data_IF_332160608514
#
_entry.id   IF_332160608514
#
_cell.length_a   1.000
_cell.length_b   1.000
_cell.length_c   1.000
_cell.angle_alpha   90.00
_cell.angle_beta   90.00
_cell.angle_gamma   90.00
#
_symmetry.space_group_name_H-M   'P 1'
#
loop_
_entity.id
_entity.type
_entity.pdbx_description
1 polymer ?
#
# COMPACT_ATOMS: atom_id res chain seq x y z
N UNK A 1 22.52 -14.09 -66.58
CA UNK A 1 22.41 -13.53 -65.25
C UNK A 1 23.90 -14.05 -64.55
N UNK A 2 24.14 -13.05 -63.89
CA UNK A 2 25.54 -12.98 -63.82
C UNK A 2 26.04 -13.69 -62.81
N UNK A 3 27.47 -14.83 -62.91
CA UNK A 3 27.78 -15.49 -61.85
C UNK A 3 28.75 -14.65 -60.66
N UNK A 4 28.94 -15.48 -60.10
CA UNK A 4 30.19 -15.06 -58.61
C UNK A 4 31.28 -14.80 -59.14
N UNK A 5 31.83 -14.27 -57.85
CA UNK A 5 33.32 -14.35 -57.79
C UNK A 5 34.62 -13.78 -58.15
N UNK A 6 35.28 -13.29 -57.69
CA UNK A 6 36.85 -12.82 -57.38
C UNK A 6 37.37 -12.76 -56.10
N UNK A 7 37.71 -14.29 -55.65
CA UNK A 7 39.49 -14.49 -55.38
C UNK A 7 39.75 -13.05 -54.57
N UNK A 8 40.98 -13.21 -53.95
CA UNK A 8 42.09 -14.29 -53.81
C UNK A 8 42.82 -14.07 -52.62
N UNK A 9 42.96 -14.87 -52.05
CA UNK A 9 43.78 -15.50 -51.02
C UNK A 9 44.81 -14.38 -49.88
N UNK A 10 45.15 -15.17 -48.92
CA UNK A 10 46.60 -15.01 -47.81
C UNK A 10 47.21 -13.90 -47.54
N UNK A 11 48.17 -14.04 -46.61
CA UNK A 11 47.94 -14.51 -44.94
C UNK A 11 49.52 -13.94 -44.37
N UNK A 12 49.35 -13.50 -43.26
CA UNK A 12 50.62 -13.71 -42.05
C UNK A 12 49.59 -13.14 -41.19
N UNK A 13 49.47 -14.28 -39.68
CA UNK A 13 50.77 -14.25 -38.97
C UNK A 13 51.01 -13.15 -37.88
N UNK A 14 50.31 -13.84 -36.63
CA UNK A 14 50.31 -13.09 -34.52
C UNK A 14 50.90 -11.80 -34.83
N UNK A 15 50.78 -11.02 -34.51
CA UNK A 15 51.27 -10.51 -33.04
C UNK A 15 49.88 -10.40 -32.13
N UNK A 16 50.32 -10.76 -31.03
CA UNK A 16 49.48 -10.52 -29.40
C UNK A 16 49.83 -9.08 -28.88
N UNK A 17 48.54 -8.19 -28.59
CA UNK A 17 48.42 -7.46 -28.04
C UNK A 17 47.09 -7.35 -27.15
N UNK A 18 47.35 -7.42 -25.77
CA UNK A 18 46.21 -7.48 -24.72
C UNK A 18 45.71 -5.73 -24.35
N UNK A 19 44.83 -5.62 -25.36
CA UNK A 19 44.68 -4.31 -24.88
C UNK A 19 43.79 -4.30 -23.60
N UNK A 20 43.96 -4.25 -22.49
CA UNK A 20 43.38 -3.95 -20.95
C UNK A 20 42.56 -3.12 -21.23
N UNK A 21 41.21 -2.79 -22.03
CA UNK A 21 39.94 -1.99 -21.54
C UNK A 21 40.06 -1.35 -20.05
N UNK A 22 40.10 -0.19 -20.01
CA UNK A 22 39.96 0.29 -18.84
C UNK A 22 38.70 0.55 -18.25
N UNK A 23 38.60 0.35 -16.59
CA UNK A 23 37.47 0.13 -16.33
C UNK A 23 36.25 1.61 -16.30
N UNK A 24 35.39 0.72 -16.89
CA UNK A 24 34.11 1.62 -16.99
C UNK A 24 34.13 2.16 -15.25
N UNK A 25 33.63 3.95 -15.81
CA UNK A 25 33.92 4.65 -14.61
C UNK A 25 32.44 4.40 -14.17
N UNK A 26 32.69 4.03 -12.80
CA UNK A 26 31.34 3.84 -12.16
C UNK A 26 30.69 5.51 -11.97
N UNK A 27 30.11 5.96 -12.37
CA UNK A 27 29.03 7.21 -12.41
C UNK A 27 28.70 7.83 -10.94
N UNK A 28 29.60 8.73 -10.65
CA UNK A 28 29.32 9.04 -9.06
C UNK A 28 28.30 9.28 -8.82
N UNK A 29 27.27 8.33 -8.12
CA UNK A 29 25.61 8.42 -7.49
C UNK A 29 25.60 10.29 -7.23
N UNK A 30 24.18 10.79 -7.80
CA UNK A 30 24.10 11.96 -7.27
C UNK A 30 22.88 11.38 -5.96
N UNK A 31 23.64 12.11 -5.08
CA UNK A 31 22.36 12.10 -3.45
C UNK A 31 21.36 12.41 -3.77
N UNK A 32 19.92 11.99 -3.64
CA UNK A 32 18.98 12.14 -3.90
C UNK A 32 18.50 13.74 -3.42
N UNK A 33 18.34 14.65 -3.65
CA UNK A 33 17.50 16.09 -3.46
C UNK A 33 16.90 16.02 -2.46
N UNK A 34 17.14 16.83 -1.48
CA UNK A 34 16.13 16.96 -0.04
C UNK A 34 14.76 17.37 -0.92
N UNK A 35 14.38 17.98 -1.76
CA UNK A 35 12.93 18.17 -1.94
C UNK A 35 12.17 16.75 -2.84
N UNK A 36 13.42 16.01 -3.29
CA UNK A 36 12.71 14.43 -4.04
C UNK A 36 12.40 13.71 -3.27
N UNK A 37 13.10 13.81 -1.67
CA UNK A 37 12.85 13.30 -0.14
C UNK A 37 11.68 13.49 0.20
N UNK A 38 11.24 14.52 0.08
CA UNK A 38 9.88 15.01 0.67
C UNK A 38 9.07 14.62 -0.38
N UNK A 39 8.59 14.65 -1.26
CA UNK A 39 7.90 14.25 -2.13
C UNK A 39 7.95 13.02 -1.92
N UNK A 40 9.16 11.67 -2.28
CA UNK A 40 9.19 10.45 -1.62
C UNK A 40 7.97 10.06 -0.16
N UNK A 41 8.83 10.80 0.64
CA UNK A 41 7.93 10.70 1.90
C UNK A 41 6.15 10.67 1.68
N UNK A 42 6.16 11.78 0.95
CA UNK A 42 4.51 12.31 0.76
C UNK A 42 3.73 10.87 0.08
N UNK A 43 4.47 10.50 -1.04
CA UNK A 43 3.98 9.47 -1.43
C UNK A 43 4.24 7.93 -1.03
N UNK A 44 4.76 7.77 0.24
CA UNK A 44 4.61 6.81 0.87
C UNK A 44 3.82 6.85 1.90
N UNK A 45 3.69 8.35 2.53
CA UNK A 45 2.25 8.36 3.35
C UNK A 45 1.32 7.97 3.02
N UNK A 46 0.70 8.84 1.76
CA UNK A 46 -0.31 8.58 1.03
C UNK A 46 -0.77 6.65 0.96
N UNK A 47 0.68 5.75 0.95
CA UNK A 47 0.10 4.38 0.44
C UNK A 47 0.23 3.66 1.85
N UNK A 48 1.30 4.04 2.85
CA UNK A 48 0.56 3.59 3.62
C UNK A 48 0.84 4.12 5.54
N UNK A 49 0.30 5.37 5.08
CA UNK A 49 -0.42 6.01 6.25
C UNK A 49 -1.91 6.53 5.90
N UNK A 50 -2.35 7.50 5.45
CA UNK A 50 -3.61 7.94 5.46
C UNK A 50 -3.63 8.31 4.28
N UNK A 51 -4.75 8.04 3.47
CA UNK A 51 -5.39 8.48 1.97
C UNK A 51 -5.92 9.93 2.08
N UNK A 52 -6.93 10.32 3.23
CA UNK A 52 -7.68 11.05 3.56
C UNK A 52 -7.16 12.47 4.08
N UNK A 53 -6.34 12.31 4.80
CA UNK A 53 -5.66 13.27 6.20
C UNK A 53 -4.38 13.68 5.40
N UNK A 54 -4.30 14.74 5.07
CA UNK A 54 -3.02 15.43 4.13
C UNK A 54 -1.85 15.17 5.31
N UNK A 55 -0.42 15.14 4.84
CA UNK A 55 0.48 15.59 5.43
C UNK A 55 0.68 16.90 6.29
N UNK A 56 -0.22 18.00 5.89
CA UNK A 56 -0.20 19.38 6.40
C UNK A 56 -1.07 19.32 7.58
N UNK A 57 -2.65 18.33 7.43
CA UNK A 57 -3.66 18.47 8.36
C UNK A 57 -2.92 17.60 9.46
N UNK A 58 -1.87 16.17 9.22
CA UNK A 58 -1.39 15.69 10.33
C UNK A 58 -0.71 16.58 11.03
N UNK A 59 0.09 17.10 10.71
CA UNK A 59 1.20 18.18 11.34
C UNK A 59 0.80 19.24 12.18
N UNK A 60 -0.65 20.09 11.31
CA UNK A 60 -1.30 20.66 12.43
C UNK A 60 -1.98 20.56 13.25
N UNK A 61 -2.90 19.34 13.41
CA UNK A 61 -3.70 18.47 14.01
C UNK A 61 -2.63 18.55 15.45
N UNK A 62 -1.30 17.97 15.20
CA UNK A 62 -0.17 17.51 16.42
C UNK A 62 -0.18 18.68 16.81
N UNK A 63 0.20 19.84 16.16
CA UNK A 63 0.66 21.07 16.67
C UNK A 63 -0.36 21.79 17.94
N UNK A 64 -1.65 21.68 17.31
CA UNK A 64 -3.06 22.24 18.21
C UNK A 64 -2.82 21.61 19.34
N UNK A 65 -2.65 19.64 19.28
CA UNK A 65 -2.17 18.69 20.22
C UNK A 65 -1.55 19.49 21.19
N UNK A 66 -0.46 19.77 21.45
CA UNK A 66 0.96 20.14 22.22
C UNK A 66 0.78 21.29 22.41
N UNK A 67 0.09 22.34 21.86
CA UNK A 67 -0.30 23.52 22.28
C UNK A 67 -1.72 23.35 23.57
N UNK A 68 -2.69 23.04 23.46
CA UNK A 68 -4.03 22.69 24.15
C UNK A 68 -2.82 21.78 25.44
N UNK A 69 -2.34 20.49 25.35
CA UNK A 69 -1.73 20.25 26.42
C UNK A 69 -0.79 21.28 27.28
N UNK A 70 0.01 21.96 26.74
CA UNK A 70 0.78 23.14 27.26
C UNK A 70 0.03 24.26 27.90
N UNK A 71 -1.59 24.21 27.45
CA UNK A 71 -2.03 24.87 28.53
C UNK A 71 -3.25 24.93 29.47
N UNK A 72 -3.18 23.55 29.62
CA UNK A 72 -4.11 22.47 30.89
C UNK A 72 -3.57 23.35 32.07
N UNK A 73 -3.18 23.76 32.62
CA UNK A 73 -3.18 24.39 33.87
C UNK A 73 -3.83 23.47 35.23
N UNK A 74 -2.50 22.65 35.67
CA UNK A 74 -2.80 21.28 36.73
C UNK A 74 -4.06 21.88 38.01
N UNK A 75 -4.23 23.51 37.49
CA UNK A 75 -5.59 23.42 39.03
C UNK A 75 -6.69 23.85 38.27
N UNK A 76 -7.02 24.28 37.38
CA UNK A 76 -7.77 24.85 36.07
C UNK A 76 -9.36 23.08 36.28
N UNK A 77 -10.72 23.58 36.49
CA UNK A 77 -11.28 22.33 35.97
C UNK A 77 -11.45 21.78 34.65
N UNK A 78 -11.26 20.21 34.87
CA UNK A 78 -11.10 19.77 33.53
C UNK A 78 -11.63 19.56 32.65
N UNK A 79 -11.05 20.47 31.58
CA UNK A 79 -11.76 20.74 30.40
C UNK A 79 -13.25 19.72 29.86
N UNK A 80 -13.79 20.32 29.36
CA UNK A 80 -15.21 19.78 28.89
C UNK A 80 -14.76 18.65 28.58
N UNK A 81 -15.61 17.41 28.92
CA UNK A 81 -15.03 15.84 28.24
C UNK A 81 -15.99 15.92 26.78
N UNK A 82 -14.58 15.58 25.92
CA UNK A 82 -14.94 15.52 24.15
C UNK A 82 -16.23 14.85 24.53
N UNK A 83 -17.10 14.69 23.39
CA UNK A 83 -18.18 14.02 22.87
C UNK A 83 -17.27 12.61 21.98
N UNK A 84 -18.43 11.54 21.57
CA UNK A 84 -17.62 10.16 21.53
C UNK A 84 -17.01 10.62 20.23
N UNK A 85 -17.32 11.69 19.53
CA UNK A 85 -16.95 11.89 17.67
C UNK A 85 -16.08 12.65 17.24
N UNK A 86 -16.10 14.20 18.03
CA UNK A 86 -14.85 14.66 18.29
C UNK A 86 -13.53 13.76 19.01
N UNK A 87 -13.88 13.00 19.86
CA UNK A 87 -12.75 12.07 20.99
C UNK A 87 -12.13 11.23 18.87
N UNK A 88 -13.11 10.43 18.91
CA UNK A 88 -13.05 9.91 17.70
C UNK A 88 -11.82 10.30 16.29
N UNK A 89 -12.21 11.86 15.90
CA UNK A 89 -11.61 11.94 15.18
C UNK A 89 -10.71 12.91 15.56
N UNK A 90 -9.92 13.72 16.44
CA UNK A 90 -8.37 13.50 17.17
C UNK A 90 -8.05 12.57 16.98
N UNK A 91 -8.27 11.11 17.52
CA UNK A 91 -7.63 9.90 17.57
C UNK A 91 -7.23 9.70 16.37
N UNK A 92 -8.34 9.68 15.41
CA UNK A 92 -8.10 9.40 13.82
C UNK A 92 -6.60 9.98 13.49
N UNK A 93 -6.76 11.43 13.79
CA UNK A 93 -5.66 12.47 13.36
C UNK A 93 -4.22 11.97 14.04
N UNK A 94 -4.12 12.18 15.32
CA UNK A 94 -2.94 11.39 15.77
C UNK A 94 -2.50 10.57 15.36
N UNK A 95 -3.47 9.54 15.07
CA UNK A 95 -3.00 8.19 14.35
C UNK A 95 -2.38 8.29 12.82
N UNK A 96 -3.15 9.55 12.10
CA UNK A 96 -2.25 10.12 10.44
C UNK A 96 -1.01 10.05 11.11
N UNK A 97 -0.71 11.52 12.22
CA UNK A 97 0.64 11.93 12.35
C UNK A 97 1.37 10.52 12.76
N UNK A 98 1.14 10.04 13.16
CA UNK A 98 2.34 8.50 14.10
C UNK A 98 2.35 8.18 12.61
N UNK A 99 1.80 7.57 11.51
CA UNK A 99 1.89 6.98 10.35
C UNK A 99 2.65 7.87 9.52
N UNK A 100 2.64 9.28 9.42
CA UNK A 100 3.18 10.44 8.87
C UNK A 100 4.91 9.89 9.32
N UNK A 101 4.92 9.87 10.82
CA UNK A 101 6.04 10.26 11.68
C UNK A 101 7.32 9.04 11.07
N UNK A 102 6.15 7.85 11.63
CA UNK A 102 7.07 6.75 11.33
C UNK A 102 7.36 6.59 9.61
N UNK A 103 6.80 7.19 8.50
CA UNK A 103 7.15 7.13 7.69
C UNK A 103 8.65 8.13 6.70
N UNK A 104 8.38 9.12 7.70
CA UNK A 104 9.45 10.26 7.75
C UNK A 104 10.05 10.29 9.12
N UNK A 105 10.99 9.57 9.14
CA UNK A 105 11.83 9.39 10.58
C UNK A 105 12.49 10.75 11.36
N UNK A 106 13.65 11.47 10.46
CA UNK A 106 13.78 12.73 10.87
C UNK A 106 12.38 13.93 10.67
N UNK A 107 11.22 13.44 10.92
CA UNK A 107 10.20 14.56 10.55
C UNK A 107 10.06 15.34 11.64
N UNK A 108 10.08 15.22 12.84
CA UNK A 108 10.34 16.25 14.51
C UNK A 108 11.99 17.37 14.04
N UNK A 109 12.44 16.32 14.22
CA UNK A 109 14.12 17.42 13.83
C UNK A 109 13.88 18.53 12.59
N UNK A 110 13.19 18.01 11.32
CA UNK A 110 13.28 18.43 10.76
C UNK A 110 12.57 19.82 10.30
N UNK A 111 11.22 19.41 10.89
CA UNK A 111 10.06 20.46 10.79
C UNK A 111 9.98 21.62 12.74
N UNK A 112 11.20 21.08 13.18
CA UNK A 112 12.05 21.93 14.53
C UNK A 112 13.12 22.84 14.08
N UNK A 113 13.50 22.27 13.21
CA UNK A 113 14.88 22.82 12.49
C UNK A 113 14.40 24.17 11.30
N UNK A 114 13.23 23.67 10.99
CA UNK A 114 12.89 24.51 9.81
C UNK A 114 11.07 25.22 10.59
N UNK A 115 11.10 26.71 10.10
CA UNK A 115 10.18 27.53 10.11
C UNK A 115 9.73 28.36 9.20
N UNK A 116 8.35 28.89 9.44
CA UNK A 116 7.99 29.94 8.59
C UNK A 116 8.02 28.90 7.59
N UNK A 117 8.39 30.20 5.96
CA UNK A 117 8.40 29.67 4.71
C UNK A 117 9.08 27.90 4.42
N UNK A 118 10.22 27.64 4.78
CA UNK A 118 10.55 26.57 4.96
C UNK A 118 9.72 25.53 5.38
N UNK A 119 8.88 25.77 6.77
CA UNK A 119 8.09 24.64 6.80
C UNK A 119 7.14 24.32 5.51
N UNK A 120 6.30 25.76 5.13
CA UNK A 120 5.57 25.70 4.31
C UNK A 120 5.99 24.68 3.06
N UNK A 121 7.08 25.22 2.52
CA UNK A 121 8.02 24.20 1.52
C UNK A 121 7.70 22.60 1.75
N UNK A 122 8.38 22.62 2.98
CA UNK A 122 8.19 20.75 3.84
C UNK A 122 6.87 20.37 3.36
N UNK A 123 5.97 20.99 3.57
CA UNK A 123 4.74 20.59 4.00
C UNK A 123 3.97 20.38 2.48
N UNK A 124 4.12 21.40 1.87
CA UNK A 124 3.48 21.83 0.38
C UNK A 124 4.49 20.25 -0.83
N UNK A 125 5.71 19.97 -0.05
CA UNK A 125 6.17 18.89 -1.34
C UNK A 125 5.66 17.75 -0.78
N UNK A 126 5.24 17.34 0.96
CA UNK A 126 4.76 16.31 1.34
C UNK A 126 3.79 15.99 0.68
N UNK A 127 2.76 17.19 0.21
CA UNK A 127 1.75 17.24 -0.15
C UNK A 127 1.61 16.41 -1.45
N UNK A 128 2.00 17.75 -2.24
CA UNK A 128 2.65 17.02 -3.84
C UNK A 128 3.26 15.37 -3.86
N UNK A 129 3.66 15.04 -2.86
CA UNK A 129 3.84 14.04 -2.83
C UNK A 129 3.13 12.46 -2.96
N UNK A 130 2.07 13.08 -2.16
CA UNK A 130 1.17 12.32 -1.53
C UNK A 130 -0.37 12.71 -2.95
N UNK A 131 -0.09 13.30 -3.40
CA UNK A 131 -1.36 13.36 -4.36
C UNK A 131 -0.87 13.32 -5.60
N UNK A 132 0.17 12.99 -5.77
CA UNK A 132 0.85 12.40 -7.17
C UNK A 132 1.02 10.80 -7.07
N UNK A 133 1.04 10.30 -5.48
CA UNK A 133 0.89 8.97 -5.20
C UNK A 133 -0.74 8.69 -6.09
N UNK A 134 -1.66 9.10 -5.03
CA UNK A 134 -2.61 9.15 -4.93
C UNK A 134 -3.46 8.89 -6.69
N UNK A 135 -2.91 9.76 -7.09
CA UNK A 135 -3.67 10.06 -9.09
C UNK A 135 -2.84 8.76 -9.91
N UNK A 136 -1.97 8.92 -9.36
CA UNK A 136 -0.46 7.75 -10.49
C UNK A 136 -1.26 6.24 -9.95
N UNK A 137 -1.66 5.88 -8.85
CA UNK A 137 -1.89 4.41 -8.34
C UNK A 137 -3.40 4.62 -8.58
N UNK A 138 -4.78 5.49 -8.74
CA UNK A 138 -6.00 5.47 -9.15
C UNK A 138 -6.06 5.07 -10.26
N UNK A 139 -5.07 6.05 -11.20
CA UNK A 139 -5.38 5.73 -13.01
C UNK A 139 -4.59 4.30 -12.92
N UNK A 140 -3.60 3.82 -12.82
CA UNK A 140 -3.18 2.32 -12.83
C UNK A 140 -3.91 1.48 -12.63
N UNK A 141 -4.49 1.27 -11.35
CA UNK A 141 -5.48 0.20 -11.24
C UNK A 141 -6.84 0.71 -11.81
N UNK A 142 -7.28 1.67 -12.36
CA UNK A 142 -8.81 1.57 -13.02
C UNK A 142 -8.13 1.61 -14.65
N UNK A 143 -6.61 1.64 -14.96
CA UNK A 143 -6.12 0.97 -16.15
C UNK A 143 -6.33 -0.32 -16.35
N UNK A 144 -5.68 -1.01 -14.77
CA UNK A 144 -5.75 -2.58 -15.64
C UNK A 144 -7.05 -3.52 -14.92
N UNK A 145 -8.02 -2.38 -14.73
CA UNK A 145 -9.64 -3.14 -14.49
C UNK A 145 -10.19 -2.87 -16.22
N UNK A 146 -10.03 -1.92 -16.68
CA UNK A 146 -10.27 -1.67 -17.78
C UNK A 146 -10.08 -2.66 -18.75
N UNK A 147 -8.20 -3.22 -18.75
CA UNK A 147 -7.69 -3.90 -19.80
C UNK A 147 -7.78 -6.00 -19.55
N UNK A 148 -8.38 -5.74 -18.43
CA UNK A 148 -8.60 -7.31 -17.67
C UNK A 148 -7.22 -7.75 -17.49
N UNK A 149 -6.15 -6.66 -16.54
CA UNK A 149 -4.82 -7.18 -16.76
C UNK A 149 -4.96 -7.95 -15.13
N UNK A 150 -6.39 -7.45 -14.33
CA UNK A 150 -5.92 -7.86 -12.90
C UNK A 150 -7.61 -9.10 -12.55
N UNK A 151 -8.29 -8.47 -13.19
CA UNK A 151 -9.90 -9.59 -13.24
C UNK A 151 -10.28 -9.88 -14.67
N UNK A 152 -10.60 -10.97 -15.47
CA UNK A 152 -11.19 -10.73 -16.44
C UNK A 152 -12.91 -10.21 -16.71
N UNK A 153 -13.20 -9.86 -17.29
CA UNK A 153 -14.48 -9.49 -17.11
C UNK A 153 -15.03 -9.73 -18.47
N UNK A 154 -16.35 -10.07 -18.53
CA UNK A 154 -17.14 -10.97 -19.88
C UNK A 154 -18.91 -9.99 -19.38
N UNK A 155 -18.88 -8.96 -20.13
CA UNK A 155 -18.49 -8.59 -21.53
C UNK A 155 -17.00 -7.58 -20.67
N UNK A 156 -16.38 -7.21 -22.07
CA UNK A 156 -15.39 -6.14 -21.69
C UNK A 156 -15.51 -4.62 -21.44
N UNK A 157 -14.82 -4.56 -20.93
CA UNK A 157 -15.14 -3.21 -19.85
C UNK A 157 -14.60 -2.21 -20.70
N UNK A 158 -13.81 -2.62 -21.23
CA UNK A 158 -12.96 -1.16 -22.57
C UNK A 158 -13.92 -0.50 -23.87
N UNK A 159 -14.94 -1.49 -23.59
CA UNK A 159 -16.05 -1.38 -24.89
C UNK A 159 -17.23 -0.49 -24.72
N UNK A 160 -17.08 -0.43 -23.29
CA UNK A 160 -18.50 0.36 -22.13
C UNK A 160 -17.84 1.91 -21.56
N UNK A 161 -18.96 2.67 -21.30
CA UNK A 161 -18.26 4.25 -20.58
C UNK A 161 -18.04 3.20 -18.85
N UNK A 162 -17.21 4.35 -18.33
CA UNK A 162 -17.01 3.77 -16.78
C UNK A 162 -18.00 4.15 -16.08
N UNK A 163 -19.26 4.95 -17.01
CA UNK A 163 -20.76 5.12 -16.12
C UNK A 163 -21.79 3.73 -16.07
N UNK A 164 -21.57 2.84 -16.87
CA UNK A 164 -21.84 2.07 -17.35
C UNK A 164 -21.24 0.62 -16.56
N UNK A 165 -20.41 1.21 -15.52
CA UNK A 165 -19.76 -0.34 -15.07
C UNK A 165 -20.47 -0.33 -13.91
N UNK A 166 -19.77 -0.65 -12.35
CA UNK A 166 -20.30 -0.85 -11.07
C UNK A 166 -21.62 -1.71 -11.28
N UNK A 167 -22.70 -1.28 -10.66
CA UNK A 167 -23.78 -2.09 -10.79
C UNK A 167 -24.56 -2.66 -11.91
N UNK A 168 -23.71 -1.71 -12.95
CA UNK A 168 -24.64 -1.64 -14.38
C UNK A 168 -24.48 -3.11 -15.01
N UNK A 169 -22.64 -3.19 -14.72
CA UNK A 169 -22.13 -4.40 -15.46
C UNK A 169 -22.07 -5.70 -15.07
N UNK A 170 -22.21 -6.87 -15.26
CA UNK A 170 -22.51 -7.92 -14.47
C UNK A 170 -21.28 -8.44 -13.55
N UNK A 171 -20.23 -8.36 -14.38
CA UNK A 171 -18.85 -8.86 -13.27
C UNK A 171 -18.44 -7.51 -12.55
N UNK A 172 -18.48 -6.29 -12.56
CA UNK A 172 -18.45 -5.25 -11.57
C UNK A 172 -19.50 -5.57 -10.72
N UNK A 173 -20.82 -6.05 -11.19
CA UNK A 173 -21.73 -6.06 -10.14
C UNK A 173 -21.43 -6.73 -9.24
N UNK A 174 -21.38 -8.32 -9.68
CA UNK A 174 -20.79 -9.63 -8.66
C UNK A 174 -19.61 -9.17 -7.83
N UNK A 175 -18.78 -8.53 -8.46
CA UNK A 175 -17.70 -8.03 -7.49
C UNK A 175 -17.74 -6.92 -6.23
N UNK A 176 -18.98 -5.84 -6.60
CA UNK A 176 -19.11 -4.70 -6.13
C UNK A 176 -20.38 -5.46 -5.33
N UNK A 177 -21.15 -6.56 -5.33
CA UNK A 177 -22.34 -7.18 -3.86
C UNK A 177 -22.01 -7.30 -2.94
N UNK A 178 -22.93 -7.19 -2.00
CA UNK A 178 -22.73 -7.43 -0.94
C UNK A 178 -22.13 -8.33 -0.19
N UNK A 179 -21.29 -8.92 0.52
CA UNK A 179 -21.22 -10.11 1.02
C UNK A 179 -22.18 -10.75 1.95
N UNK A 180 -22.61 -10.12 2.59
CA UNK A 180 -23.80 -10.59 3.57
C UNK A 180 -25.04 -10.87 2.35
N UNK A 181 -25.13 -11.37 1.42
CA UNK A 181 -26.57 -11.73 0.39
C UNK A 181 -26.13 -12.21 -0.70
N UNK A 182 -25.89 -13.60 -1.16
CA UNK A 182 -25.67 -14.08 -2.28
C UNK A 182 -26.25 -13.55 -3.40
N UNK A 183 -26.01 -13.05 -5.00
CA UNK A 183 -26.34 -12.15 -6.30
C UNK A 183 -26.75 -13.29 -6.87
N UNK A 184 -28.08 -13.62 -6.42
CA UNK A 184 -29.27 -14.44 -6.91
C UNK A 184 -30.06 -14.38 -8.02
N UNK A 185 -31.13 -14.93 -8.86
CA UNK A 185 -32.38 -14.45 -9.69
C UNK A 185 -32.87 -13.71 -8.64
N UNK A 186 -33.12 -14.46 -7.32
CA UNK A 186 -33.66 -14.07 -5.92
C UNK A 186 -33.45 -12.48 -5.66
N UNK A 187 -32.59 -11.94 -5.76
CA UNK A 187 -31.97 -10.55 -5.93
C UNK A 187 -31.68 -9.32 -6.40
N UNK A 188 -32.55 -9.78 -7.93
CA UNK A 188 -32.72 -9.00 -9.01
C UNK A 188 -32.83 -7.23 -8.89
N UNK A 189 -33.92 -7.72 -8.08
CA UNK A 189 -34.49 -6.32 -7.68
C UNK A 189 -34.14 -5.27 -6.42
N UNK A 190 -32.67 -6.16 -5.62
CA UNK A 190 -31.75 -5.42 -5.15
C UNK A 190 -30.83 -4.73 -5.52
N UNK A 191 -30.63 -5.42 -6.83
CA UNK A 191 -29.43 -4.35 -8.12
C UNK A 191 -30.35 -3.80 -8.45
N UNK A 192 -31.20 -3.83 -9.25
CA UNK A 192 -32.51 -2.70 -9.72
C UNK A 192 -32.69 -1.53 -8.90
N UNK A 193 -32.90 -1.93 -7.65
CA UNK A 193 -33.04 -0.59 -6.47
C UNK A 193 -31.60 0.40 -6.23
N UNK A 194 -30.26 -0.52 -6.45
CA UNK A 194 -29.54 -0.01 -6.43
C UNK A 194 -29.14 1.01 -7.19
N UNK A 195 -29.54 0.02 -8.77
CA UNK A 195 -28.76 0.65 -10.44
C UNK A 195 -29.39 2.08 -10.39
N UNK A 196 -31.04 2.00 -10.11
CA UNK A 196 -32.14 3.26 -9.91
C UNK A 196 -31.65 4.34 -8.45
N UNK A 197 -30.51 3.95 -8.18
CA UNK A 197 -30.57 4.80 -7.22
C UNK A 197 -31.45 5.06 -6.19
N UNK A 198 -32.67 4.19 -5.96
CA UNK A 198 -33.06 3.95 -4.79
C UNK A 198 -32.48 3.62 -3.58
N UNK A 199 -31.24 2.35 -3.26
CA UNK A 199 -31.04 1.73 -2.47
C UNK A 199 -29.44 2.79 -2.69
N UNK A 200 -29.18 2.88 -1.60
CA UNK A 200 -27.66 3.37 -1.41
C UNK A 200 -27.12 2.61 -0.54
N UNK A 201 -25.70 1.75 -0.78
CA UNK A 201 -25.05 0.49 0.10
C UNK A 201 -23.83 1.81 0.92
N UNK A 202 -24.62 1.04 2.29
CA UNK A 202 -23.48 1.84 3.11
C UNK A 202 -22.08 1.01 2.71
N UNK A 203 -21.59 2.83 3.72
CA UNK A 203 -20.13 2.70 3.19
C UNK A 203 -19.42 1.21 4.64
N UNK A 204 -19.96 1.13 5.24
CA UNK A 204 -19.13 -0.16 6.35
C UNK A 204 -19.71 -1.37 6.15
N UNK A 205 -20.26 -1.50 4.83
CA UNK A 205 -20.14 -2.95 3.90
C UNK A 205 -18.92 -3.78 3.25
N UNK A 206 -18.73 -4.72 3.21
CA UNK A 206 -17.62 -5.44 2.47
C UNK A 206 -18.50 -6.32 1.59
N UNK A 207 -17.87 -6.54 0.19
CA UNK A 207 -17.95 -7.16 -0.96
C UNK A 207 -17.30 -8.22 -1.61
N UNK A 208 -17.35 -8.94 -2.33
CA UNK A 208 -16.91 -10.22 -2.95
C UNK A 208 -15.79 -9.79 -3.21
N UNK A 209 -15.23 -8.74 -4.32
CA UNK A 209 -13.61 -8.57 -4.35
C UNK A 209 -12.74 -8.80 -3.25
N UNK A 210 -13.04 -8.80 -1.86
CA UNK A 210 -12.61 -8.55 -0.80
C UNK A 210 -12.17 -10.44 -0.55
N UNK A 211 -12.87 -11.19 -0.78
CA UNK A 211 -12.81 -12.38 -0.31
C UNK A 211 -11.48 -13.51 -1.74
N UNK A 212 -11.19 -14.23 -0.98
CA UNK A 212 -10.06 -15.41 -2.03
C UNK A 212 -11.48 -16.62 -2.61
N UNK A 213 -11.15 -16.37 -3.63
CA UNK A 213 -11.98 -17.12 -4.43
C UNK A 213 -13.39 -15.91 -4.77
N UNK A 214 -13.66 -14.38 -4.68
CA UNK A 214 -14.42 -13.96 -4.73
C UNK A 214 -15.77 -13.95 -4.06
N UNK A 215 -16.17 -14.87 -2.83
CA UNK A 215 -17.07 -15.09 -2.36
C UNK A 215 -16.34 -15.66 -0.76
N UNK A 216 -17.46 -15.80 0.71
CA UNK A 216 -17.19 -16.29 1.78
C UNK A 216 -17.15 -17.75 1.52
N UNK A 217 -16.35 -18.47 1.72
CA UNK A 217 -16.17 -19.91 1.56
C UNK A 217 -16.85 -20.60 2.78
N UNK A 218 -16.59 -20.00 3.98
CA UNK A 218 -16.64 -21.12 5.28
C UNK A 218 -18.07 -19.78 5.98
N UNK A 219 -19.21 -20.92 6.39
CA UNK A 219 -19.79 -20.18 7.03
C UNK A 219 -19.63 -20.88 8.39
N UNK A 220 -18.43 -21.26 9.12
CA UNK A 220 -18.13 -21.16 10.72
C UNK A 220 -17.44 -20.13 10.90
N UNK A 221 -16.57 -19.57 9.60
CA UNK A 221 -15.26 -18.55 9.77
C UNK A 221 -15.52 -17.51 8.65
N UNK A 222 -16.15 -16.87 8.73
CA UNK A 222 -16.70 -15.68 8.02
C UNK A 222 -15.58 -15.04 7.52
N UNK A 223 -14.70 -14.65 8.18
CA UNK A 223 -13.48 -14.08 7.81
C UNK A 223 -12.23 -14.64 6.95
N UNK A 224 -12.80 -16.01 7.04
CA UNK A 224 -11.60 -17.06 5.98
C UNK A 224 -11.46 -16.45 4.80
N UNK A 225 -10.50 -16.56 4.23
CA UNK A 225 -10.28 -15.66 3.02
C UNK A 225 -10.77 -13.89 2.89
N UNK A 226 -10.62 -13.19 3.44
CA UNK A 226 -11.35 -11.71 3.59
C UNK A 226 -9.96 -11.07 3.25
N UNK A 227 -10.23 -10.03 2.78
CA UNK A 227 -8.93 -9.01 1.98
C UNK A 227 -8.04 -10.39 1.50
N UNK A 228 -8.34 -11.48 0.64
CA UNK A 228 -7.46 -11.94 -0.33
C UNK A 228 -7.97 -12.38 -1.49
N UNK A 229 -8.78 -11.27 -1.93
CA UNK A 229 -9.27 -11.52 -3.20
C UNK A 229 -7.86 -11.26 -4.27
N UNK A 230 -7.54 -12.31 -5.15
CA UNK A 230 -6.65 -12.25 -6.40
C UNK A 230 -6.58 -10.15 -7.36
N UNK A 231 -7.82 -10.00 -6.87
CA UNK A 231 -7.56 -8.45 -7.64
C UNK A 231 -7.07 -7.59 -6.21
N UNK A 232 -6.94 -7.82 -5.16
CA UNK A 232 -6.55 -7.25 -4.20
C UNK A 232 -5.04 -7.06 -4.62
N UNK A 233 -4.65 -8.26 -4.37
CA UNK A 233 -2.78 -8.73 -4.71
C UNK A 233 -2.33 -7.98 -5.75
N UNK A 234 -3.07 -8.32 -7.17
CA UNK A 234 -3.22 -7.83 -8.75
C UNK A 234 -2.83 -6.10 -8.24
N UNK A 235 -3.86 -5.39 -7.61
CA UNK A 235 -3.60 -4.08 -7.71
C UNK A 235 -2.60 -3.93 -6.57
N UNK A 236 -2.36 -4.45 -5.31
CA UNK A 236 -0.61 -4.23 -5.05
C UNK A 236 0.11 -3.83 -5.45
N UNK A 237 0.52 -5.34 -6.30
CA UNK A 237 1.59 -5.36 -7.10
C UNK A 237 1.75 -4.41 -8.20
N UNK A 238 0.47 -4.13 -8.96
CA UNK A 238 1.14 -2.57 -9.75
C UNK A 238 1.28 -1.58 -8.74
N UNK A 239 0.89 -1.16 -7.77
CA UNK A 239 1.38 -0.19 -6.83
C UNK A 239 2.26 0.25 -6.51
N UNK A 240 3.16 -0.80 -5.71
CA UNK A 240 4.11 -1.09 -4.71
C UNK A 240 5.40 -1.48 -5.95
N UNK A 241 5.10 -2.62 -7.00
CA UNK A 241 5.95 -3.22 -7.92
C UNK A 241 6.15 -2.50 -9.05
N UNK A 242 4.78 -2.44 -9.72
CA UNK A 242 4.51 -1.85 -11.07
C UNK A 242 4.30 -2.85 -12.04
N UNK A 243 3.26 -2.76 -13.12
CA UNK A 243 2.26 -3.23 -13.67
C UNK A 243 2.79 -4.39 -14.39
N UNK A 244 4.20 -4.65 -14.34
CA UNK A 244 4.78 -5.87 -15.14
C UNK A 244 4.67 -6.85 -14.00
N UNK A 245 4.56 -6.39 -12.79
CA UNK A 245 4.35 -7.78 -11.72
C UNK A 245 3.49 -8.88 -12.21
N UNK A 246 2.42 -8.24 -12.84
CA UNK A 246 1.14 -8.95 -13.05
C UNK A 246 0.91 -9.65 -14.21
N UNK A 247 1.75 -8.80 -15.42
CA UNK A 247 1.44 -9.15 -16.70
C UNK A 247 2.82 -10.07 -16.97
N UNK A 248 3.97 -10.19 -16.13
CA UNK A 248 4.91 -10.85 -16.30
C UNK A 248 4.67 -12.53 -16.55
N UNK A 249 5.49 -13.14 -16.76
CA UNK A 249 5.58 -14.57 -16.56
C UNK A 249 6.14 -14.87 -15.07
N UNK A 250 5.34 -16.28 -14.20
CA UNK A 250 5.89 -16.24 -12.54
C UNK A 250 7.23 -16.48 -12.37
N UNK A 251 8.42 -16.80 -13.51
CA UNK A 251 9.76 -16.97 -13.04
C UNK A 251 10.03 -15.37 -13.40
N UNK A 252 9.97 -14.58 -13.63
CA UNK A 252 10.00 -13.49 -13.67
C UNK A 252 9.95 -11.81 -12.61
N UNK A 253 9.01 -12.87 -12.10
CA UNK A 253 8.27 -12.12 -10.69
C UNK A 253 9.01 -11.40 -10.03
N UNK A 254 10.07 -12.38 -9.52
CA UNK A 254 10.92 -12.16 -8.11
C UNK A 254 12.01 -11.72 -8.43
N UNK A 255 12.38 -11.01 -10.07
CA UNK A 255 13.52 -10.23 -10.41
C UNK A 255 13.41 -8.54 -10.29
N UNK A 256 12.07 -8.67 -10.47
CA UNK A 256 10.82 -7.28 -10.44
C UNK A 256 10.34 -6.91 -9.28
N UNK A 257 9.96 -7.48 -8.08
CA UNK A 257 9.64 -7.09 -6.94
C UNK A 257 11.62 -6.84 -6.15
N UNK A 258 12.39 -7.05 -6.32
CA UNK A 258 13.78 -6.66 -5.72
C UNK A 258 14.22 -6.09 -6.72
N UNK A 259 13.36 -5.27 -7.76
CA UNK A 259 14.18 -4.17 -8.73
C UNK A 259 13.92 -2.79 -7.56
N UNK A 260 15.26 -2.33 -7.52
CA UNK A 260 15.79 -0.92 -7.21
C UNK A 260 14.75 0.17 -7.52
N UNK A 261 13.87 -0.09 -8.29
CA UNK A 261 13.31 0.52 -9.84
C UNK A 261 11.95 0.76 -8.66
N UNK A 262 11.07 -0.40 -8.33
CA UNK A 262 10.13 -0.39 -7.43
C UNK A 262 9.59 1.04 -7.12
N UNK A 263 8.22 1.24 -6.90
CA UNK A 263 8.00 1.87 -5.49
C UNK A 263 7.90 1.54 -4.29
N UNK A 264 7.96 0.05 -3.96
CA UNK A 264 8.32 -0.54 -2.57
C UNK A 264 9.60 0.05 -2.11
N UNK A 265 10.91 -0.42 -3.04
CA UNK A 265 12.16 -0.15 -2.65
C UNK A 265 12.56 1.54 -2.45
N UNK A 266 12.14 2.24 -3.75
CA UNK A 266 12.16 3.87 -3.58
C UNK A 266 11.94 4.23 -2.61
N UNK A 267 10.45 4.12 -1.73
CA UNK A 267 9.82 4.51 -0.57
C UNK A 267 9.94 3.62 0.64
N UNK A 268 11.25 2.92 0.55
CA UNK A 268 11.83 2.06 1.94
C UNK A 268 10.50 0.85 2.49
N UNK A 269 9.58 0.44 1.66
CA UNK A 269 8.87 -0.45 2.32
C UNK A 269 9.23 -1.76 1.94
N UNK A 270 9.62 -2.46 3.35
CA UNK A 270 9.74 -3.65 3.17
C UNK A 270 8.55 -4.74 3.93
N UNK A 271 7.70 -4.55 4.21
CA UNK A 271 6.34 -5.46 4.48
C UNK A 271 4.83 -4.73 4.28
N UNK A 272 4.36 -5.59 3.63
CA UNK A 272 2.47 -4.55 3.70
C UNK A 272 2.13 -4.39 5.03
N UNK A 273 1.52 -2.84 4.95
CA UNK A 273 0.64 -2.54 6.74
C UNK A 273 -0.65 -2.69 6.35
N UNK A 274 -1.67 -3.13 7.57
CA UNK A 274 -3.14 -2.94 7.34
C UNK A 274 -3.22 -1.37 6.42
N UNK A 275 -2.90 -0.45 6.76
CA UNK A 275 -3.24 1.01 6.09
C UNK A 275 -2.96 0.85 4.55
N UNK A 276 -1.58 -0.02 4.05
CA UNK A 276 -1.59 -0.60 2.69
C UNK A 276 -2.73 -1.08 1.82
N UNK A 277 -3.40 -2.30 2.73
CA UNK A 277 -4.23 -3.30 1.99
C UNK A 277 -5.71 -2.32 2.07
N UNK A 278 -5.95 -1.27 3.01
CA UNK A 278 -7.08 -0.81 2.81
C UNK A 278 -7.32 0.34 1.87
N UNK A 279 -6.13 1.03 1.85
CA UNK A 279 -4.91 1.80 0.23
C UNK A 279 -5.88 0.94 -0.71
N UNK A 280 -5.09 0.07 -0.96
CA UNK A 280 -5.56 -0.61 -2.14
C UNK A 280 -6.91 -1.28 -2.41
N UNK A 281 -7.39 -1.64 -1.08
CA UNK A 281 -8.78 -1.82 -1.70
C UNK A 281 -10.17 -1.03 -1.71
N UNK A 282 -9.51 0.24 -1.01
CA UNK A 282 -10.24 1.46 -1.73
C UNK A 282 -10.20 1.87 -3.47
N UNK A 283 -9.01 1.74 -3.46
CA UNK A 283 -8.64 2.06 -5.20
C UNK A 283 -9.65 0.78 -5.83
N UNK A 284 -9.25 -0.54 -5.43
CA UNK A 284 -10.45 -1.26 -6.40
C UNK A 284 -11.61 -0.83 -6.22
N UNK A 285 -12.11 -1.33 -5.42
CA UNK A 285 -13.91 -0.56 -4.96
C UNK A 285 -14.03 0.95 -5.98
N UNK A 286 -13.24 1.65 -5.99
CA UNK A 286 -13.61 2.80 -7.25
C UNK A 286 -13.15 2.16 -8.51
N UNK A 287 -12.03 1.64 -8.56
CA UNK A 287 -12.33 1.41 -10.21
C UNK A 287 -13.17 0.19 -10.35
N UNK A 288 -14.00 -0.55 -9.82
CA UNK A 288 -15.00 -0.88 -10.15
C UNK A 288 -16.24 -0.38 -10.21
N UNK A 289 -16.55 0.01 -9.53
CA UNK A 289 -17.49 0.81 -9.61
C UNK A 289 -18.19 2.12 -11.04
N UNK A 290 -19.01 2.64 -11.11
CA UNK A 290 -19.10 3.55 -11.64
C UNK A 290 -18.87 5.05 -12.04
N UNK A 291 -18.19 5.56 -10.50
CA UNK A 291 -17.88 6.60 -10.03
C UNK A 291 -16.86 7.15 -11.38
N UNK A 292 -16.61 8.33 -11.55
CA UNK A 292 -16.27 9.16 -12.66
C UNK A 292 -15.14 9.65 -12.29
N UNK A 293 -14.68 9.97 -10.93
CA UNK A 293 -13.45 10.61 -9.81
C UNK A 293 -14.03 10.53 -8.55
N UNK A 294 -12.32 10.16 -7.88
CA UNK A 294 -12.18 9.51 -6.53
C UNK A 294 -12.02 10.47 -5.88
N UNK A 295 -13.30 10.66 -5.23
CA UNK A 295 -13.74 11.80 -4.13
C UNK A 295 -13.84 11.53 -2.15
N UNK A 296 -13.32 11.88 -1.64
CA UNK A 296 -13.87 11.78 -0.29
C UNK A 296 -15.62 10.99 0.02
N UNK A 297 -16.28 11.68 -0.59
CA UNK A 297 -17.88 11.92 -0.65
C UNK A 297 -18.02 12.71 1.00
N UNK A 298 -19.38 13.22 0.80
CA UNK A 298 -19.78 13.55 2.08
C UNK A 298 -20.30 13.18 2.97
N UNK A 299 -20.29 11.92 4.00
CA UNK A 299 -20.91 11.78 4.98
C UNK A 299 -22.50 12.06 5.56
N UNK A 300 -22.28 13.59 5.59
CA UNK A 300 -23.48 14.50 6.16
C UNK A 300 -23.91 14.86 5.29
N UNK A 301 -23.73 15.37 3.78
CA UNK A 301 -24.69 16.03 2.77
C UNK A 301 -25.52 14.84 2.03
N UNK A 302 -26.59 14.52 1.98
CA UNK A 302 -27.58 13.65 1.52
C UNK A 302 -27.26 13.42 -0.14
N UNK A 303 -26.20 13.57 -0.68
CA UNK A 303 -25.80 13.76 -2.21
C UNK A 303 -25.60 12.20 -2.39
N UNK A 304 -26.42 11.74 -3.59
CA UNK A 304 -26.57 10.66 -3.95
C UNK A 304 -25.35 9.65 -4.23
N UNK A 305 -24.37 9.76 -4.00
CA UNK A 305 -22.64 8.62 -4.35
C UNK A 305 -22.18 8.51 -2.67
N UNK A 306 -21.53 7.72 -3.01
CA UNK A 306 -20.77 6.61 -2.29
C UNK A 306 -19.66 7.65 -2.08
N UNK A 307 -19.38 7.06 -0.37
CA UNK A 307 -18.33 8.35 0.67
C UNK A 307 -17.21 7.05 0.56
N UNK A 308 -16.22 7.13 -0.35
CA UNK A 308 -14.91 6.54 0.11
C UNK A 308 -14.19 7.11 1.14
N UNK A 309 -14.07 8.30 1.65
CA UNK A 309 -13.71 8.48 2.93
C UNK A 309 -14.41 7.74 4.32
N UNK A 310 -15.81 7.33 4.44
CA UNK A 310 -16.53 6.44 5.13
C UNK A 310 -15.75 5.16 5.11
N UNK A 311 -15.80 4.66 4.14
CA UNK A 311 -15.31 2.87 3.53
C UNK A 311 -14.02 3.27 3.63
N UNK A 312 -13.15 4.07 3.34
CA UNK A 312 -11.92 3.68 4.05
C UNK A 312 -11.40 3.69 5.69
N UNK A 313 -12.13 4.78 6.23
CA UNK A 313 -12.74 4.93 7.85
C UNK A 313 -12.99 3.18 8.44
N UNK A 314 -13.82 3.06 7.99
CA UNK A 314 -14.50 1.99 8.53
C UNK A 314 -13.42 0.43 8.07
N UNK A 315 -12.70 0.60 6.95
CA UNK A 315 -12.11 -0.41 6.63
C UNK A 315 -10.68 -0.50 8.13
N UNK A 316 -9.86 1.14 8.01
CA UNK A 316 -9.05 1.06 8.96
C UNK A 316 -9.94 0.87 10.20
N UNK A 317 -10.62 1.24 10.49
CA UNK A 317 -11.44 0.59 12.29
C UNK A 317 -11.12 -0.85 12.61
N UNK A 318 -11.89 -1.63 11.21
CA UNK A 318 -11.48 -2.74 11.36
C UNK A 318 -10.23 -3.29 11.40
N UNK A 319 -9.42 -3.08 10.50
CA UNK A 319 -8.01 -3.67 10.03
C UNK A 319 -6.67 -3.28 10.81
N UNK A 320 -7.12 -2.07 11.45
CA UNK A 320 -6.20 -1.53 12.29
C UNK A 320 -6.52 -0.88 13.70
N UNK A 321 -7.80 -0.28 13.42
CA UNK A 321 -8.44 0.31 14.88
C UNK A 321 -7.84 -0.59 16.15
N UNK A 322 -8.10 0.93 16.95
CA UNK A 322 -7.44 0.17 18.71
C UNK A 322 -8.55 -1.28 19.08
N UNK A 323 -7.84 -2.02 20.11
CA UNK A 323 -8.92 -2.65 20.98
C UNK A 323 -9.27 -3.81 20.21
N UNK A 324 -8.46 -4.57 19.41
CA UNK A 324 -9.58 -5.66 18.71
C UNK A 324 -9.71 -6.86 19.59
N UNK A 325 -10.67 -7.62 19.11
CA UNK A 325 -11.19 -8.48 20.14
C UNK A 325 -10.09 -9.20 19.50
N UNK A 326 -9.93 -10.36 20.35
CA UNK A 326 -8.96 -11.97 19.98
C UNK A 326 -9.44 -12.63 18.56
N UNK A 327 -10.28 -12.55 18.79
CA UNK A 327 -10.74 -13.18 17.51
C UNK A 327 -10.27 -12.01 16.16
N UNK A 328 -10.40 -10.86 16.51
CA UNK A 328 -9.93 -9.72 14.85
C UNK A 328 -8.63 -9.79 14.60
N UNK A 329 -7.58 -10.06 16.40
CA UNK A 329 -6.24 -9.53 16.09
C UNK A 329 -6.03 -10.64 15.48
N UNK A 330 -6.08 -12.00 16.13
CA UNK A 330 -5.60 -13.03 15.08
C UNK A 330 -5.76 -13.36 13.85
N UNK A 331 -7.30 -12.98 13.41
CA UNK A 331 -7.34 -12.79 11.88
C UNK A 331 -6.39 -11.34 11.44
N UNK A 332 -6.09 -10.57 11.73
CA UNK A 332 -5.23 -9.37 11.51
C UNK A 332 -3.65 -10.16 11.38
N UNK A 333 -3.35 -10.71 12.17
CA UNK A 333 -1.82 -11.57 12.35
C UNK A 333 -2.31 -12.18 10.85
N UNK A 334 -2.77 -13.24 10.73
CA UNK A 334 -2.69 -13.98 9.88
C UNK A 334 -2.80 -13.60 8.64
N UNK A 335 -3.36 -12.39 8.36
CA UNK A 335 -3.41 -11.61 7.11
C UNK A 335 -2.38 -10.67 7.06
N UNK A 336 -1.81 -10.44 7.97
CA UNK A 336 -0.03 -9.74 7.30
C UNK A 336 0.75 -10.84 7.10
N UNK A 337 0.62 -12.34 8.13
CA UNK A 337 1.59 -12.83 7.38
C UNK A 337 1.12 -13.95 5.89
N UNK A 338 0.17 -13.49 5.80
CA UNK A 338 0.07 -14.10 4.13
C UNK A 338 0.35 -13.23 3.26
N UNK A 339 -0.69 -11.77 3.73
CA UNK A 339 0.08 -10.76 2.36
C UNK A 339 1.62 -10.59 2.50
N UNK A 340 2.20 -10.39 3.53
CA UNK A 340 3.99 -10.17 3.73
C UNK A 340 4.27 -11.69 2.94
N UNK A 341 4.22 -13.00 3.32
CA UNK A 341 4.42 -14.26 2.24
C UNK A 341 4.49 -13.99 0.63
N UNK A 342 3.27 -13.29 0.69
CA UNK A 342 2.72 -13.42 -0.80
C UNK A 342 3.76 -11.80 -1.59
N UNK A 343 3.80 -10.93 -1.24
CA UNK A 343 4.75 -9.67 -1.76
C UNK A 343 5.90 -9.89 -0.94
N UNK A 344 6.37 -9.96 -0.07
CA UNK A 344 7.99 -9.83 0.53
C UNK A 344 8.43 -11.11 0.89
N UNK A 345 8.39 -12.51 0.13
CA UNK A 345 9.25 -13.37 -0.14
C UNK A 345 10.68 -13.76 1.16
N UNK A 346 10.86 -14.64 1.46
CA UNK A 346 12.17 -14.63 2.78
C UNK A 346 12.81 -14.66 1.49
N UNK A 347 14.06 -13.42 1.41
CA UNK A 347 15.32 -13.39 0.57
C UNK A 347 14.81 -11.64 -0.29
N UNK A 348 13.80 -10.94 0.22
CA UNK A 348 13.54 -9.48 -0.34
C UNK A 348 14.28 -8.66 -0.01
N UNK A 349 15.28 -8.58 1.28
CA UNK A 349 15.65 -8.22 1.85
C UNK A 349 16.76 -7.01 0.57
N UNK A 350 16.28 -5.98 0.91
CA UNK A 350 16.76 -4.63 0.00
C UNK A 350 18.53 -5.19 0.59
N UNK A 351 19.40 -5.53 -0.45
CA UNK A 351 20.92 -5.58 0.24
C UNK A 351 20.84 -4.13 0.73
N UNK A 352 20.79 -3.71 1.70
CA UNK A 352 21.95 -2.42 1.99
C UNK A 352 22.89 -2.71 2.52
N UNK A 353 24.04 -3.65 1.74
CA UNK A 353 25.36 -4.08 1.38
C UNK A 353 25.83 -2.93 0.35
N UNK A 354 25.93 -1.48 0.35
CA UNK A 354 27.33 -1.08 0.51
C UNK A 354 27.53 0.22 1.10
N UNK A 355 27.37 0.43 2.38
CA UNK A 355 27.85 0.91 3.00
C UNK A 355 28.70 0.68 4.03
N UNK A 356 29.79 0.97 3.30
CA UNK A 356 31.56 0.44 3.79
C UNK A 356 31.48 0.88 5.11
N UNK A 357 30.77 0.61 6.37
CA UNK A 357 31.13 0.72 7.62
C UNK A 357 31.83 -0.51 8.03
N UNK A 358 33.26 -0.30 8.19
CA UNK A 358 34.16 -1.70 9.22
C UNK A 358 33.41 -1.65 10.66
N UNK A 359 32.64 -2.63 11.01
CA UNK A 359 32.33 -2.52 12.26
C UNK A 359 32.17 -3.88 12.44
N UNK A 360 32.87 -4.98 12.28
CA UNK A 360 32.58 -6.19 13.63
C UNK A 360 32.94 -5.76 14.92
N UNK A 361 31.57 -6.17 15.46
CA UNK A 361 31.10 -6.16 16.83
C UNK A 361 31.89 -7.04 17.19
N UNK A 362 32.03 -7.13 18.78
CA UNK A 362 32.84 -8.26 19.36
C UNK A 362 31.73 -8.81 20.01
N UNK A 363 30.45 -9.23 19.89
CA UNK A 363 29.59 -9.85 20.53
C UNK A 363 29.69 -11.12 19.71
N UNK A 364 29.89 -11.70 18.46
CA UNK A 364 29.90 -12.96 18.12
C UNK A 364 30.94 -13.42 18.49
N UNK A 365 31.91 -13.47 19.68
CA UNK A 365 32.63 -14.05 20.23
C UNK A 365 32.41 -14.85 21.63
N UNK A 366 31.29 -15.49 22.11
CA UNK A 366 31.22 -15.61 23.37
C UNK A 366 30.56 -17.08 23.15
N UNK A 367 29.64 -16.86 21.93
CA UNK A 367 28.46 -18.58 22.39
C UNK A 367 28.97 -19.51 21.46
N UNK A 368 30.28 -19.82 22.02
CA UNK A 368 30.47 -21.73 22.04
C UNK A 368 31.61 -21.59 23.30
N UNK A 369 31.28 -23.34 24.06
CA UNK A 369 31.91 -23.77 25.31
C UNK A 369 30.81 -24.09 26.22
N UNK A 370 29.47 -24.11 26.76
CA UNK A 370 29.21 -25.40 27.66
C UNK A 370 28.39 -26.09 27.49
N UNK A 371 28.31 -27.04 27.34
CA UNK A 371 27.62 -28.31 27.74
C UNK A 371 28.77 -29.86 27.57
N UNK A 372 28.96 -29.92 28.92
CA UNK A 372 29.71 -31.34 29.42
C UNK A 372 29.53 -31.54 30.65
N UNK A 373 28.85 -32.47 31.63
CA UNK A 373 29.39 -33.13 32.68
C UNK A 373 28.41 -32.93 33.47
N UNK A 374 27.84 -33.80 34.06
CA UNK A 374 27.40 -34.20 35.85
C UNK A 374 25.55 -34.22 36.59
N UNK A 375 25.06 -35.62 35.86
CA UNK A 375 24.59 -35.49 37.34
C UNK A 375 24.72 -37.10 37.03
N UNK A 376 25.49 -37.75 37.74
CA UNK A 376 25.13 -39.11 38.61
C UNK A 376 24.95 -38.63 40.16
N UNK A 377 23.94 -39.39 40.42
CA UNK A 377 23.86 -40.20 41.69
C UNK A 377 23.39 -39.72 43.22
N UNK A 378 22.72 -39.88 43.48
CA UNK A 378 21.49 -41.03 44.53
C UNK A 378 20.60 -40.88 44.54
N UNK A 379 20.00 -42.44 45.33
CA UNK A 379 18.39 -43.28 45.26
C UNK A 379 18.41 -44.02 44.01
N UNK A 380 18.61 -45.16 44.44
CA UNK A 380 18.61 -46.48 45.73
C UNK A 380 19.66 -47.60 45.11
#
# INVERSE_FOLDING_TARGET
MVAHSRISKRAAANDSENSLQPPAKKGRRKTMDFKDKLINYGKAYNRNGNMWVTPEQAIEAKLLFLEQEGLEDPSSPSSPTLDKDAKAAQDYLRSAYSHLKSTYPSLVEDMTRNEGAERDFMETKLEEGADRARMADTHAIRSAVLHNEIYSFEPLLCQIDKTQWGYHHVGTAHLLFPVVKDLSEANERDVHQIRAGMVQIGCGIFYNFMWEGYSPVDPKNHLKGAFRGQILLNAYFIIFFGLSTVTCPQNQLDSLRRGRKCNAARNGIKSVSMQAIVYVTTLVRFALSSDTSLSPGNPHIGNHGFSYSGFYRSLVNFLDGPNPSRVRQKFRAELLQWWNTKCFPKGTAYSDDDDTTVAATTADLFDEEEIEGEEEGSME
#
